data_IF_272187002419
#
_entry.id   IF_272187002419
#
_cell.length_a   1.000
_cell.length_b   1.000
_cell.length_c   1.000
_cell.angle_alpha   90.00
_cell.angle_beta   90.00
_cell.angle_gamma   90.00
#
_symmetry.space_group_name_H-M   'P 1'
#
loop_
_entity.id
_entity.type
_entity.pdbx_description
1 polymer ?
#
# COMPACT_ATOMS: atom_id res chain seq x y z
N UNK A 1 -6.56 -3.22 -12.80
CA UNK A 1 -5.25 -2.92 -12.12
C UNK A 1 -4.43 -3.83 -11.15
N UNK A 2 -3.69 -4.31 -11.49
CA UNK A 2 -2.96 -5.52 -10.50
C UNK A 2 -2.03 -5.47 -10.54
N UNK A 3 -1.82 -5.82 -8.77
CA UNK A 3 -0.32 -6.10 -8.89
C UNK A 3 0.28 -6.98 -8.83
N UNK A 4 1.84 -6.93 -10.26
CA UNK A 4 2.18 -8.05 -10.56
C UNK A 4 3.33 -8.47 -9.43
N UNK A 5 3.85 -6.73 -9.16
CA UNK A 5 5.35 -7.30 -7.90
C UNK A 5 5.42 -6.63 -7.14
N UNK A 6 5.89 -7.22 -5.26
CA UNK A 6 6.16 -6.12 -4.23
C UNK A 6 7.27 -6.48 -4.28
N UNK A 7 8.26 -5.66 -3.70
CA UNK A 7 9.61 -5.98 -2.62
C UNK A 7 9.47 -4.87 -1.88
N UNK A 8 9.93 -5.52 -0.52
CA UNK A 8 10.06 -4.93 0.68
C UNK A 8 11.64 -4.85 1.31
N UNK A 9 11.92 -4.22 1.18
CA UNK A 9 13.57 -4.06 1.73
C UNK A 9 13.34 -3.02 3.10
N UNK A 10 14.61 -3.93 4.31
CA UNK A 10 14.57 -3.74 5.46
C UNK A 10 13.40 -3.36 6.32
N UNK A 11 12.33 -3.60 5.80
CA UNK A 11 11.04 -3.17 6.27
C UNK A 11 10.58 -3.95 7.74
N UNK A 12 10.77 -3.66 8.77
CA UNK A 12 10.42 -4.29 10.22
C UNK A 12 11.26 -5.62 10.42
N UNK A 13 11.36 -6.55 10.25
CA UNK A 13 11.69 -7.90 10.66
C UNK A 13 12.13 -8.64 8.85
N UNK A 14 11.71 -7.86 7.52
CA UNK A 14 12.32 -8.18 6.29
C UNK A 14 13.84 -7.51 6.41
N UNK A 15 14.44 -8.80 6.05
CA UNK A 15 15.39 -7.80 5.32
C UNK A 15 15.55 -7.84 3.82
N UNK A 16 14.71 -8.38 2.97
CA UNK A 16 14.64 -8.16 1.86
C UNK A 16 13.89 -9.27 1.55
N UNK A 17 12.71 -9.06 1.21
CA UNK A 17 11.54 -10.01 0.52
C UNK A 17 10.80 -9.47 -0.75
N UNK A 18 10.57 -10.36 -2.09
CA UNK A 18 10.33 -9.82 -3.33
C UNK A 18 9.11 -11.44 -3.38
N UNK A 19 7.81 -10.76 -3.96
CA UNK A 19 6.53 -11.73 -4.18
C UNK A 19 6.59 -10.96 -5.32
N UNK A 20 5.85 -11.88 -6.50
CA UNK A 20 5.28 -11.77 -7.91
C UNK A 20 3.85 -12.90 -7.72
N UNK A 21 2.98 -11.93 -8.62
CA UNK A 21 1.81 -12.49 -8.57
C UNK A 21 1.45 -12.91 -10.09
N UNK A 22 1.05 -14.02 -10.14
CA UNK A 22 0.62 -14.64 -11.11
C UNK A 22 -0.72 -14.43 -11.63
N UNK A 23 -1.32 -13.59 -12.32
CA UNK A 23 -2.59 -12.76 -12.63
C UNK A 23 -3.03 -13.68 -13.23
N UNK A 24 -2.46 -14.27 -13.94
CA UNK A 24 -3.70 -15.01 -15.18
C UNK A 24 -3.96 -15.90 -14.64
N UNK A 25 -3.79 -16.90 -13.78
CA UNK A 25 -4.38 -18.01 -13.31
C UNK A 25 -5.71 -17.57 -12.11
N UNK A 26 -5.19 -16.81 -11.17
CA UNK A 26 -6.20 -16.80 -10.57
C UNK A 26 -6.25 -15.30 -9.73
N UNK A 27 -7.49 -14.94 -9.82
CA UNK A 27 -7.83 -13.36 -8.82
C UNK A 27 -7.95 -13.10 -7.79
N UNK A 28 -7.08 -14.07 -7.33
CA UNK A 28 -7.01 -14.00 -5.18
C UNK A 28 -5.28 -14.92 -5.20
N UNK A 29 -4.66 -14.45 -4.25
CA UNK A 29 -3.91 -14.59 -3.66
C UNK A 29 -4.05 -14.68 -2.16
N UNK A 30 -3.50 -16.19 -1.57
CA UNK A 30 -3.51 -16.30 -0.79
C UNK A 30 -1.79 -16.20 0.30
N UNK A 31 -1.75 -15.73 1.50
CA UNK A 31 -0.38 -15.61 1.57
C UNK A 31 -0.59 -16.47 3.31
N UNK A 32 -0.02 -17.65 3.10
CA UNK A 32 0.47 -18.51 4.33
C UNK A 32 1.60 -18.29 4.92
N UNK A 33 1.26 -18.54 6.36
CA UNK A 33 3.28 -18.71 7.22
C UNK A 33 2.55 -18.90 8.82
N UNK A 34 3.61 -18.80 9.25
CA UNK A 34 3.19 -19.09 11.16
C UNK A 34 3.06 -17.70 11.52
N UNK A 35 2.49 -17.67 12.69
CA UNK A 35 2.26 -16.77 13.42
C UNK A 35 3.55 -15.55 13.84
N UNK A 36 3.34 -14.75 13.74
CA UNK A 36 4.50 -13.78 13.69
C UNK A 36 5.53 -13.76 12.35
N UNK A 37 5.32 -13.96 10.79
CA UNK A 37 5.92 -13.93 10.07
C UNK A 37 5.61 -12.81 9.19
N UNK A 38 5.08 -11.97 9.71
CA UNK A 38 4.66 -11.30 8.94
C UNK A 38 3.52 -10.84 7.62
N UNK A 39 2.81 -11.77 8.17
CA UNK A 39 1.83 -11.07 6.82
C UNK A 39 0.99 -10.36 6.99
N UNK A 40 0.84 -9.63 8.18
CA UNK A 40 -0.06 -8.37 8.03
C UNK A 40 0.58 -7.35 8.05
N UNK A 41 2.38 -7.84 8.41
CA UNK A 41 3.02 -6.42 7.53
C UNK A 41 2.73 -6.23 6.21
N UNK A 42 3.11 -7.51 5.90
CA UNK A 42 3.58 -7.45 4.18
C UNK A 42 2.20 -6.61 3.68
N UNK A 43 0.81 -6.77 4.25
CA UNK A 43 -0.58 -6.12 3.63
C UNK A 43 -0.60 -4.90 4.25
N UNK A 44 -0.04 -4.71 5.56
CA UNK A 44 0.15 -3.14 5.60
C UNK A 44 0.58 -2.77 4.64
N UNK A 45 1.85 -2.70 4.69
CA UNK A 45 3.18 -1.96 3.55
C UNK A 45 2.33 -1.72 2.10
N UNK A 46 1.66 -3.03 1.91
CA UNK A 46 1.31 -3.06 0.42
C UNK A 46 0.38 -2.39 0.24
N UNK A 47 -0.56 -1.77 1.29
CA UNK A 47 -2.04 -0.86 1.29
C UNK A 47 -1.36 0.63 1.44
N UNK A 48 -0.06 0.65 2.10
CA UNK A 48 -0.03 1.88 2.26
C UNK A 48 0.93 2.42 0.97
N UNK A 49 1.51 1.59 -0.11
CA UNK A 49 1.85 1.74 -1.25
C UNK A 49 0.95 1.57 -2.78
N UNK A 50 -0.03 1.15 -2.35
CA UNK A 50 -1.77 1.04 -3.20
C UNK A 50 -2.20 2.76 -2.91
N UNK A 51 -2.08 3.04 -1.63
CA UNK A 51 -2.83 4.44 -1.53
C UNK A 51 -2.27 5.96 -2.13
N UNK A 52 -1.04 5.88 -2.80
CA UNK A 52 -0.40 6.74 -3.39
C UNK A 52 -1.33 6.74 -4.76
N UNK A 53 -1.59 5.75 -5.44
CA UNK A 53 -2.59 5.87 -6.96
C UNK A 53 -3.39 7.19 -6.43
N UNK A 54 -4.23 6.95 -5.39
CA UNK A 54 -5.42 7.40 -5.15
C UNK A 54 -5.66 8.61 -4.74
N UNK A 55 -4.17 9.15 -4.06
CA UNK A 55 -3.75 10.47 -3.29
C UNK A 55 -3.23 11.44 -4.44
N UNK A 56 -2.48 10.72 -5.56
CA UNK A 56 -1.97 11.14 -6.72
C UNK A 56 -3.76 11.54 -8.01
N UNK A 57 -4.06 10.57 -7.53
CA UNK A 57 -5.50 10.64 -8.68
C UNK A 57 -6.26 11.79 -8.30
N UNK A 58 -6.70 12.47 -7.08
CA UNK A 58 -6.88 13.59 -6.49
C UNK A 58 -6.36 15.00 -6.94
N UNK A 59 -4.95 14.65 -6.57
CA UNK A 59 -3.98 15.50 -7.18
C UNK A 59 -2.79 15.24 -6.72
N UNK A 60 -1.61 15.91 -8.19
CA UNK A 60 -0.69 14.74 -8.20
C UNK A 60 0.58 15.22 -7.28
N UNK A 61 0.04 16.11 -6.18
CA UNK A 61 0.95 17.13 -5.43
C UNK A 61 0.69 16.26 -3.87
N UNK A 62 -0.37 15.37 -4.08
CA UNK A 62 -0.68 14.63 -2.87
C UNK A 62 0.00 13.54 -2.61
N UNK A 63 0.43 13.53 -1.30
CA UNK A 63 1.14 11.93 -0.94
C UNK A 63 0.44 11.04 -0.16
N UNK A 64 0.60 9.84 -0.87
CA UNK A 64 -0.44 8.78 0.09
C UNK A 64 0.62 7.87 1.64
N UNK A 65 0.03 7.43 1.81
CA UNK A 65 0.38 6.68 3.36
C UNK A 65 2.12 6.48 3.11
N UNK A 66 2.68 6.93 4.28
CA UNK A 66 4.64 7.13 4.27
C UNK A 66 4.32 5.71 5.08
N UNK A 67 5.57 5.40 5.08
CA UNK A 67 6.11 4.47 6.14
C UNK A 67 6.53 5.14 7.02
N UNK A 68 6.62 4.73 8.69
CA UNK A 68 6.82 5.27 10.21
C UNK A 68 8.15 4.37 9.93
N UNK A 69 8.96 5.50 10.95
CA UNK A 69 10.45 5.08 11.52
C UNK A 69 10.76 3.89 12.09
N UNK A 70 9.22 2.98 12.78
CA UNK A 70 9.42 1.91 13.22
C UNK A 70 9.38 0.71 12.14
N UNK A 71 8.90 1.34 11.30
CA UNK A 71 9.10 0.04 10.07
C UNK A 71 10.54 0.13 9.65
N UNK A 72 11.43 0.62 9.93
CA UNK A 72 12.75 0.43 9.25
C UNK A 72 13.28 -0.70 10.20
N UNK A 73 13.64 -1.52 9.65
CA UNK A 73 14.48 -2.75 9.78
C UNK A 73 15.49 -2.49 11.34
N UNK A 74 15.73 -3.04 12.30
CA UNK A 74 16.85 -2.73 13.22
C UNK A 74 17.99 -2.76 12.82
N UNK A 75 18.86 -1.83 12.82
CA UNK A 75 20.12 -1.28 12.64
C UNK A 75 20.02 -0.87 11.43
N UNK A 76 19.36 -1.00 10.52
CA UNK A 76 19.51 -0.09 9.12
C UNK A 76 18.91 1.45 9.02
N UNK A 77 19.35 2.10 8.29
CA UNK A 77 19.23 3.43 8.30
C UNK A 77 18.07 3.83 7.30
N UNK A 78 17.37 2.82 6.43
CA UNK A 78 16.69 3.05 5.74
C UNK A 78 15.88 1.11 5.30
N UNK A 79 14.61 1.71 4.84
CA UNK A 79 13.38 1.16 4.59
C UNK A 79 13.37 1.21 2.92
N UNK A 80 12.38 0.03 2.07
CA UNK A 80 11.69 0.37 0.62
C UNK A 80 11.03 -0.10 0.42
N UNK A 81 9.98 0.15 -0.50
CA UNK A 81 9.08 -0.72 -1.23
C UNK A 81 9.19 -0.08 -2.03
N UNK A 82 9.32 -1.51 -2.95
CA UNK A 82 8.85 -1.55 -4.67
C UNK A 82 7.68 -1.77 -5.31
N UNK A 83 7.16 -1.41 -5.34
CA UNK A 83 5.79 -2.05 -6.10
C UNK A 83 5.54 -2.15 -7.51
N UNK A 84 5.39 -2.76 -8.25
CA UNK A 84 4.75 -2.74 -9.62
C UNK A 84 3.03 -3.21 -9.95
N UNK A 85 2.42 -2.72 -10.60
CA UNK A 85 1.03 -2.99 -11.10
C UNK A 85 1.33 -2.81 -12.47
N UNK A 86 0.15 -3.66 -12.92
CA UNK A 86 -0.53 -3.54 -13.98
C UNK A 86 -2.05 -2.71 -14.03
N UNK A 87 -1.87 -2.01 -14.95
CA UNK A 87 -3.49 -1.45 -15.97
C UNK A 87 -3.80 -1.58 -16.89
N UNK A 88 -5.66 -1.70 -17.13
CA UNK A 88 -6.01 -2.18 -18.25
C UNK A 88 -5.14 -1.51 -19.34
N UNK A 89 -5.36 -2.27 -20.25
CA UNK A 89 -5.30 -1.79 -21.59
C UNK A 89 -6.21 -0.89 -22.29
N UNK A 90 -6.96 -0.84 -21.69
CA UNK A 90 -8.33 0.41 -22.45
C UNK A 90 -7.90 1.58 -22.03
N UNK A 91 -6.64 1.84 -21.49
CA UNK A 91 -6.00 3.02 -20.77
C UNK A 91 -5.60 3.22 -21.81
N UNK A 92 -4.50 2.18 -22.25
CA UNK A 92 -3.47 2.68 -23.08
C UNK A 92 -2.24 2.26 -23.06
N UNK A 93 -0.74 2.75 -23.32
CA UNK A 93 0.24 2.52 -22.73
C UNK A 93 1.35 4.04 -22.11
N UNK A 94 2.07 3.44 -21.19
CA UNK A 94 3.01 4.22 -20.77
C UNK A 94 3.64 4.72 -22.00
N UNK A 95 4.40 5.83 -22.13
CA UNK A 95 5.54 6.52 -23.09
C UNK A 95 6.95 5.73 -22.63
N UNK A 96 7.63 5.44 -23.08
CA UNK A 96 9.03 4.70 -22.82
C UNK A 96 9.30 5.25 -22.43
N UNK A 97 10.25 4.77 -20.83
CA UNK A 97 11.57 5.40 -20.61
C UNK A 97 12.55 5.05 -20.80
N UNK A 98 12.96 6.52 -21.20
CA UNK A 98 14.20 6.76 -22.02
C UNK A 98 15.32 5.14 -22.67
N UNK A 99 15.36 4.43 -21.99
CA UNK A 99 16.41 3.59 -22.02
C UNK A 99 16.39 2.19 -23.13
N UNK A 100 16.13 2.51 -23.97
CA UNK A 100 16.41 1.19 -25.10
C UNK A 100 14.75 0.40 -25.44
N UNK A 101 14.96 -0.04 -26.45
CA UNK A 101 13.88 -0.26 -27.51
C UNK A 101 12.82 -1.98 -26.68
N UNK A 102 11.47 -1.52 -26.01
CA UNK A 102 10.97 -1.96 -24.95
C UNK A 102 9.34 -1.68 -25.90
N UNK A 103 8.77 -2.98 -25.96
CA UNK A 103 7.09 -2.57 -26.07
C UNK A 103 7.29 -1.16 -25.12
N UNK A 104 5.61 -1.42 -25.87
CA UNK A 104 4.65 0.17 -24.70
C UNK A 104 4.35 -1.02 -23.83
N UNK A 105 4.79 -0.57 -22.48
CA UNK A 105 4.59 -1.37 -21.42
C UNK A 105 3.42 -1.26 -20.70
N UNK A 106 2.31 -1.86 -20.45
CA UNK A 106 1.14 -1.79 -19.45
C UNK A 106 1.23 -1.77 -18.01
N UNK A 107 2.69 -1.92 -17.27
CA UNK A 107 2.94 -2.18 -16.55
C UNK A 107 4.11 -0.68 -15.57
N UNK A 108 3.57 -0.32 -14.67
CA UNK A 108 3.74 0.68 -13.82
C UNK A 108 4.40 0.93 -12.58
N UNK A 109 5.61 1.28 -12.44
CA UNK A 109 5.87 1.05 -10.62
C UNK A 109 6.15 2.06 -9.94
N UNK A 110 6.18 2.56 -9.08
CA UNK A 110 6.91 3.12 -7.97
C UNK A 110 7.44 2.55 -6.63
N UNK A 111 7.75 3.56 -5.97
CA UNK A 111 9.14 3.37 -4.90
C UNK A 111 8.98 4.05 -3.84
N UNK A 112 9.09 3.53 -2.77
CA UNK A 112 9.09 4.45 -1.35
C UNK A 112 10.18 4.14 -0.44
N UNK A 113 10.52 4.81 0.03
CA UNK A 113 11.94 4.62 0.79
C UNK A 113 11.33 5.88 2.05
N UNK A 114 11.64 4.97 3.56
CA UNK A 114 11.80 5.89 4.48
C UNK A 114 13.34 5.87 5.13
N UNK A 115 13.93 7.15 5.77
CA UNK A 115 15.31 7.06 5.65
C UNK A 115 15.42 7.66 7.26
N UNK A 116 16.53 7.40 8.01
CA UNK A 116 16.47 8.39 8.96
C UNK A 116 18.06 8.57 9.07
N UNK A 117 18.41 9.97 9.37
CA UNK A 117 19.44 10.11 9.55
C UNK A 117 20.36 9.99 10.43
N UNK A 118 21.15 10.78 10.98
CA UNK A 118 22.61 10.57 11.92
C UNK A 118 21.92 10.99 13.31
N UNK A 119 20.69 11.51 13.28
CA UNK A 119 20.05 12.36 14.35
C UNK A 119 18.97 11.56 14.41
N UNK A 120 18.80 10.70 13.98
CA UNK A 120 17.30 9.46 14.00
C UNK A 120 15.90 9.98 13.36
N UNK A 121 16.07 11.12 13.28
CA UNK A 121 15.43 11.63 12.18
C UNK A 121 14.80 11.04 11.14
N UNK A 122 13.38 10.66 10.76
CA UNK A 122 13.01 10.19 9.61
C UNK A 122 12.48 10.87 8.91
N UNK A 123 13.28 10.77 7.45
CA UNK A 123 12.64 11.11 6.46
C UNK A 123 12.04 10.23 5.25
N UNK A 124 10.11 10.68 4.05
CA UNK A 124 9.96 9.93 3.52
C UNK A 124 10.21 10.31 2.02
N UNK A 125 10.53 9.58 1.28
CA UNK A 125 10.83 10.27 -0.31
C UNK A 125 9.95 8.70 -1.11
N UNK A 126 9.15 9.70 -1.91
CA UNK A 126 8.67 8.99 -3.30
C UNK A 126 9.60 8.79 -4.51
N UNK A 127 9.30 7.88 -5.41
CA UNK A 127 9.79 7.76 -6.73
C UNK A 127 8.61 7.67 -7.77
N UNK A 128 7.62 8.15 -8.14
CA UNK A 128 6.34 8.30 -8.43
C UNK A 128 6.42 8.70 -10.24
N UNK A 129 7.45 8.75 -10.76
CA UNK A 129 7.44 9.62 -12.42
C UNK A 129 6.15 8.50 -12.79
N UNK A 130 6.29 7.72 -12.88
CA UNK A 130 5.63 6.47 -13.77
C UNK A 130 4.38 6.19 -13.00
N UNK A 131 3.91 6.59 -11.74
CA UNK A 131 2.92 6.72 -11.12
C UNK A 131 1.82 7.87 -11.57
N UNK A 132 2.76 8.81 -12.13
CA UNK A 132 1.98 10.19 -11.85
C UNK A 132 1.52 10.26 -13.36
N UNK A 133 2.44 9.40 -14.16
CA UNK A 133 2.17 9.27 -15.90
C UNK A 133 1.40 8.53 -15.74
N UNK A 134 0.51 7.71 -15.36
CA UNK A 134 -0.55 6.59 -15.00
C UNK A 134 -1.23 7.26 -14.50
N UNK A 135 -1.83 8.10 -13.69
CA UNK A 135 -2.72 8.94 -13.18
C UNK A 135 -3.40 9.81 -14.31
N UNK A 136 -2.28 10.23 -14.73
CA UNK A 136 -2.53 11.49 -15.96
C UNK A 136 -3.17 10.79 -17.22
N UNK A 137 -2.57 9.25 -17.62
CA UNK A 137 -3.82 8.73 -18.36
C UNK A 137 -4.90 7.87 -17.90
N UNK A 138 -5.34 7.40 -16.68
CA UNK A 138 -6.55 7.90 -16.38
C UNK A 138 -7.46 9.02 -16.09
N UNK A 139 -7.15 10.17 -15.83
CA UNK A 139 -7.54 11.19 -16.11
C UNK A 139 -8.01 11.72 -17.11
N UNK A 140 -7.17 11.35 -18.38
CA UNK A 140 -7.67 11.83 -20.02
C UNK A 140 -8.94 10.95 -20.20
N UNK A 141 -8.29 9.34 -20.24
CA UNK A 141 -9.73 8.69 -20.63
C UNK A 141 -10.49 9.07 -19.74
N UNK A 142 -10.87 9.28 -18.65
CA UNK A 142 -11.86 9.85 -17.98
C UNK A 142 -12.26 11.22 -18.36
N UNK A 143 -12.37 11.52 -19.06
CA UNK A 143 -12.52 12.72 -20.08
C UNK A 143 -13.44 12.24 -20.94
N UNK A 144 -12.76 11.37 -21.97
CA UNK A 144 -13.15 10.61 -23.01
C UNK A 144 -14.81 9.86 -22.07
N UNK A 145 -14.40 8.77 -21.55
CA UNK A 145 -15.48 7.86 -20.66
C UNK A 145 -15.66 8.27 -19.45
N UNK A 146 -16.35 9.38 -19.26
CA UNK A 146 -16.54 9.03 -17.74
C UNK A 146 -17.03 8.47 -16.23
N UNK A 147 -17.90 6.91 -17.28
CA UNK A 147 -17.80 5.99 -16.58
C UNK A 147 -16.75 4.89 -16.20
N UNK A 148 -15.53 5.18 -16.55
CA UNK A 148 -14.51 4.26 -16.63
C UNK A 148 -14.08 4.15 -15.08
N UNK A 149 -14.13 3.04 -15.09
CA UNK A 149 -14.16 2.61 -13.36
C UNK A 149 -12.27 3.14 -12.94
N UNK A 150 -12.46 3.34 -11.96
CA UNK A 150 -11.36 3.43 -10.81
C UNK A 150 -11.09 2.40 -10.40
N UNK A 151 -9.52 2.17 -9.97
CA UNK A 151 -9.32 1.04 -9.05
C UNK A 151 -9.84 1.22 -7.89
N UNK A 152 -10.51 0.36 -6.80
CA UNK A 152 -10.18 0.84 -5.55
C UNK A 152 -9.71 -0.33 -4.64
N UNK A 153 -9.11 0.26 -4.05
CA UNK A 153 -8.05 -0.24 -2.57
C UNK A 153 -8.92 -0.21 -1.48
N UNK A 154 -8.68 -1.23 -0.65
CA UNK A 154 -9.41 -1.40 0.80
C UNK A 154 -8.45 -2.49 1.46
N UNK A 155 -8.48 -2.56 2.46
CA UNK A 155 -7.57 -2.42 3.78
C UNK A 155 -8.66 -3.24 4.82
N UNK A 156 -8.47 -4.33 5.09
CA UNK A 156 -9.50 -5.14 6.40
C UNK A 156 -8.50 -5.66 7.33
N UNK A 157 -8.01 -4.71 8.56
CA UNK A 157 -7.57 -5.37 9.18
C UNK A 157 -7.66 -6.56 10.18
N UNK A 158 -7.00 -6.97 10.25
CA UNK A 158 -7.71 -8.05 11.43
C UNK A 158 -7.88 -7.58 12.81
N UNK A 159 -9.17 -7.19 13.13
CA UNK A 159 -9.37 -7.49 14.80
C UNK A 159 -8.89 -7.84 15.61
N UNK A 160 -7.89 -7.56 16.17
CA UNK A 160 -7.47 -8.43 17.46
C UNK A 160 -9.05 -8.40 18.50
N UNK A 161 -9.27 -10.07 18.76
CA UNK A 161 -10.48 -9.84 19.40
C UNK A 161 -10.19 -9.17 20.76
N UNK A 162 -11.08 -8.21 21.02
CA UNK A 162 -11.69 -7.35 22.31
C UNK A 162 -12.21 -8.58 23.11
N UNK A 163 -11.26 -9.30 23.61
CA UNK A 163 -11.50 -9.73 25.04
C UNK A 163 -12.89 -9.15 25.41
N UNK A 164 -14.03 -9.30 25.39
CA UNK A 164 -15.14 -9.23 25.66
C UNK A 164 -14.91 -9.69 27.40
N UNK A 165 -14.27 -8.90 27.97
CA UNK A 165 -13.93 -9.52 29.64
C UNK A 165 -14.22 -7.37 30.33
N UNK A 166 -15.19 -6.87 29.76
CA UNK A 166 -15.49 -5.87 30.90
C UNK A 166 -16.90 -5.91 30.22
N UNK A 167 -17.80 -6.94 31.53
CA UNK A 167 -18.61 -6.97 31.55
C UNK A 167 -18.61 -5.89 32.56
N UNK A 168 -18.50 -4.53 32.36
CA UNK A 168 -18.73 -4.03 33.95
C UNK A 168 -19.94 -4.12 34.23
N UNK A 169 -19.72 -5.01 35.79
CA UNK A 169 -21.08 -5.20 36.69
C UNK A 169 -21.78 -3.53 37.17
N UNK A 170 -22.83 -3.45 35.90
CA UNK A 170 -23.76 -2.12 36.88
C UNK A 170 -24.08 -2.26 38.15
N UNK A 171 -23.94 -1.69 38.85
CA UNK A 171 -24.21 -1.49 40.42
C UNK A 171 -25.59 -0.77 40.00
N UNK A 172 -26.93 -1.67 40.11
CA UNK A 172 -28.45 -1.43 40.87
C UNK A 172 -28.32 -0.97 41.83
N UNK A 173 -28.08 0.91 41.85
CA UNK A 173 -28.47 1.92 42.75
C UNK A 173 -30.16 1.45 43.48
N UNK A 174 -30.32 0.55 43.89
CA UNK A 174 -31.68 0.31 44.89
C UNK A 174 -31.51 1.62 45.46
N UNK A 175 -32.50 2.55 45.18
CA UNK A 175 -33.39 3.91 46.05
C UNK A 175 -34.52 3.05 46.72
N UNK A 176 -34.17 2.79 47.91
CA UNK A 176 -35.02 2.95 48.93
C UNK A 176 -35.50 4.31 49.09
N UNK A 177 -36.82 4.35 49.03
CA UNK A 177 -37.64 5.32 49.77
C UNK A 177 -37.91 4.94 51.20
N UNK A 178 -37.98 5.41 52.57
CA UNK A 178 -38.22 5.26 52.92
C UNK A 178 -39.29 6.29 53.53
N UNK A 179 -40.66 6.37 53.73
CA UNK A 179 -41.57 6.95 54.43
C UNK A 179 -41.04 8.08 55.24
#
# INVERSE_FOLDING_TARGET
MHIEKIQLKHALHFSNIQLDFDLQKTPVTLILGDQGSGKTTLLRLSYQALTWFSARFRDLRTAGLSMLDQDILQNRLQSKIDIQVRFPDDLGSLPESAQGEAAPTQSCSWQLYKTLNSQGIGFAKAETQQLDAMVNLYQKARQHDPLLGLPMVAYYKAHARQSENSCSSGKLLRNRELS
#
